data_IF_970794280913
#
_entry.id   IF_970794280913
#
_cell.length_a   1.000
_cell.length_b   1.000
_cell.length_c   1.000
_cell.angle_alpha   90.00
_cell.angle_beta   90.00
_cell.angle_gamma   90.00
#
_symmetry.space_group_name_H-M   'P 1'
#
loop_
_entity.id
_entity.type
_entity.pdbx_description
1 polymer ?
#
# COMPACT_ATOMS: atom_id res chain seq x y z
N UNK A 1 -31.51 19.21 -8.40
CA UNK A 1 -29.76 19.54 -9.27
C UNK A 1 -30.08 18.58 -10.29
N UNK A 2 -29.75 18.96 -11.92
CA UNK A 2 -29.39 17.82 -12.60
C UNK A 2 -28.58 16.64 -12.48
N UNK A 3 -28.63 15.23 -13.09
CA UNK A 3 -28.34 14.34 -12.65
C UNK A 3 -26.12 14.68 -13.25
N UNK A 4 -26.53 15.64 -14.28
CA UNK A 4 -24.75 15.59 -14.96
C UNK A 4 -24.32 17.06 -14.54
N UNK A 5 -25.23 17.74 -13.59
CA UNK A 5 -23.82 18.80 -12.67
C UNK A 5 -23.62 17.75 -11.07
N UNK A 6 -24.67 16.92 -10.75
CA UNK A 6 -24.12 15.85 -9.55
C UNK A 6 -22.82 15.16 -10.38
N UNK A 7 -23.33 14.81 -11.56
CA UNK A 7 -21.65 13.70 -11.92
C UNK A 7 -20.59 14.62 -11.93
N UNK A 8 -20.52 15.53 -12.80
CA UNK A 8 -19.64 16.32 -12.54
C UNK A 8 -18.34 17.15 -11.47
N UNK A 9 -19.54 17.11 -10.34
CA UNK A 9 -19.09 17.57 -9.22
C UNK A 9 -18.11 16.54 -8.60
N UNK A 10 -18.94 15.24 -8.44
CA UNK A 10 -18.39 14.31 -8.26
C UNK A 10 -16.69 13.74 -9.13
N UNK A 11 -16.74 14.12 -10.23
CA UNK A 11 -15.62 14.05 -10.86
C UNK A 11 -14.29 15.36 -10.69
N UNK A 12 -15.34 16.51 -10.38
CA UNK A 12 -14.18 17.48 -10.30
C UNK A 12 -13.55 17.29 -8.84
N UNK A 13 -14.56 16.71 -7.83
CA UNK A 13 -14.23 16.71 -6.67
C UNK A 13 -12.65 15.13 -6.79
N UNK A 14 -12.62 14.18 -7.55
CA UNK A 14 -12.04 13.17 -7.69
C UNK A 14 -10.64 13.93 -8.36
N UNK A 15 -11.15 14.62 -9.19
CA UNK A 15 -9.85 14.89 -10.20
C UNK A 15 -9.01 15.99 -8.68
N UNK A 16 -9.53 16.99 -8.29
CA UNK A 16 -8.70 17.72 -7.01
C UNK A 16 -8.21 17.10 -6.34
N UNK A 17 -8.70 15.55 -5.89
CA UNK A 17 -8.01 15.38 -4.94
C UNK A 17 -6.78 14.51 -5.67
N UNK A 18 -7.18 13.92 -6.73
CA UNK A 18 -5.71 13.62 -7.73
C UNK A 18 -4.52 14.44 -7.80
N UNK A 19 -5.01 16.04 -7.95
CA UNK A 19 -3.87 16.83 -8.48
C UNK A 19 -3.23 16.83 -7.20
N UNK A 20 -3.85 16.47 -5.76
CA UNK A 20 -3.10 16.68 -4.42
C UNK A 20 -1.81 15.86 -4.23
N UNK A 21 -2.31 14.65 -4.97
CA UNK A 21 -1.68 13.55 -4.27
C UNK A 21 -0.61 13.04 -5.38
N UNK A 22 -0.36 13.84 -6.41
CA UNK A 22 0.08 13.14 -7.68
C UNK A 22 1.63 13.80 -7.73
N UNK A 23 2.10 14.58 -7.26
CA UNK A 23 3.77 14.44 -6.92
C UNK A 23 4.31 13.91 -5.32
N UNK A 24 3.22 13.43 -4.62
CA UNK A 24 4.04 12.34 -3.40
C UNK A 24 3.87 10.95 -4.37
N UNK A 25 2.76 10.54 -4.52
CA UNK A 25 2.85 9.68 -5.86
C UNK A 25 4.23 9.16 -6.86
N UNK A 26 4.72 10.10 -7.47
CA UNK A 26 5.60 10.25 -8.37
C UNK A 26 6.53 10.02 -7.57
N UNK A 27 6.65 10.91 -6.47
CA UNK A 27 8.22 11.04 -5.48
C UNK A 27 8.39 9.67 -4.94
N UNK A 28 7.32 9.11 -4.45
CA UNK A 28 7.15 7.90 -3.48
C UNK A 28 7.43 6.89 -4.38
N UNK A 29 7.31 6.70 -5.43
CA UNK A 29 7.11 5.47 -6.43
C UNK A 29 9.05 5.43 -7.20
N UNK A 30 8.83 6.67 -7.25
CA UNK A 30 10.47 7.08 -7.70
C UNK A 30 11.90 6.55 -6.77
N UNK A 31 11.29 6.60 -5.03
CA UNK A 31 12.17 6.24 -4.12
C UNK A 31 12.08 4.84 -4.08
N UNK A 32 10.75 4.28 -4.06
CA UNK A 32 10.72 2.97 -3.92
C UNK A 32 11.15 2.02 -4.87
N UNK A 33 11.90 2.64 -6.44
CA UNK A 33 12.41 1.93 -7.68
C UNK A 33 13.78 2.13 -7.37
N UNK A 34 13.94 3.24 -6.83
CA UNK A 34 15.49 3.39 -6.16
C UNK A 34 16.51 2.22 -5.04
N UNK A 35 15.34 2.08 -4.21
CA UNK A 35 15.53 1.61 -2.82
C UNK A 35 15.52 -0.49 -3.74
N UNK A 36 14.59 -0.84 -4.52
CA UNK A 36 14.55 -1.66 -4.94
C UNK A 36 15.63 -2.64 -6.13
N UNK A 37 16.17 -1.24 -7.35
CA UNK A 37 17.44 -1.06 -7.54
C UNK A 37 18.60 -1.26 -7.11
N UNK A 38 18.69 -1.04 -5.42
CA UNK A 38 19.97 -1.61 -5.10
C UNK A 38 20.11 -2.45 -4.07
N UNK A 39 18.48 -2.91 -3.19
CA UNK A 39 18.71 -3.85 -2.46
C UNK A 39 18.57 -5.00 -2.90
N UNK A 40 18.96 -6.52 -2.74
CA UNK A 40 18.53 -7.62 -3.23
C UNK A 40 17.21 -8.08 -2.62
N UNK A 41 16.37 -8.84 -2.90
CA UNK A 41 15.65 -9.79 -2.48
C UNK A 41 16.34 -11.00 -1.61
N UNK A 42 17.32 -11.58 -1.84
CA UNK A 42 17.89 -12.69 -1.09
C UNK A 42 18.54 -11.89 0.43
N UNK A 43 19.03 -10.82 -0.01
CA UNK A 43 19.78 -10.08 0.61
C UNK A 43 18.62 -9.85 1.97
N UNK A 44 17.55 -9.02 1.93
CA UNK A 44 16.56 -9.30 3.12
C UNK A 44 15.89 -10.77 3.55
N UNK A 45 16.05 -11.60 2.70
CA UNK A 45 15.51 -13.10 3.06
C UNK A 45 16.25 -13.21 4.17
N UNK A 46 17.51 -13.45 3.86
CA UNK A 46 18.94 -13.88 4.63
C UNK A 46 18.94 -13.08 6.38
N UNK A 47 18.54 -11.93 6.20
CA UNK A 47 18.31 -10.99 7.40
C UNK A 47 17.45 -11.19 7.93
N UNK A 48 16.21 -11.54 8.15
CA UNK A 48 14.89 -11.96 8.01
C UNK A 48 14.61 -13.53 8.66
N UNK A 49 15.80 -14.34 9.15
CA UNK A 49 15.31 -15.62 9.18
C UNK A 49 14.80 -16.11 10.43
N UNK A 50 14.44 -15.26 11.20
CA UNK A 50 13.99 -15.52 12.38
C UNK A 50 12.82 -14.31 13.08
N UNK A 51 12.33 -14.60 14.19
CA UNK A 51 11.25 -13.99 14.80
C UNK A 51 12.11 -12.87 16.38
N UNK A 52 13.52 -12.86 16.18
CA UNK A 52 13.85 -11.82 17.30
C UNK A 52 13.28 -10.14 16.75
N UNK A 53 13.54 -9.44 17.82
CA UNK A 53 12.98 -8.07 17.83
C UNK A 53 14.12 -7.07 17.00
N UNK A 54 15.47 -7.93 16.95
CA UNK A 54 16.40 -7.28 15.46
C UNK A 54 16.15 -7.30 14.63
N UNK A 55 15.43 -8.89 13.91
CA UNK A 55 14.86 -9.27 13.05
C UNK A 55 13.40 -8.59 12.34
N UNK A 56 12.62 -8.46 12.81
CA UNK A 56 11.20 -7.33 12.88
C UNK A 56 11.75 -5.97 12.67
N UNK A 57 12.48 -5.36 13.63
CA UNK A 57 13.05 -4.18 13.24
C UNK A 57 13.86 -3.61 11.76
N UNK A 58 14.16 -5.05 11.87
CA UNK A 58 14.90 -5.29 9.95
C UNK A 58 13.92 -5.16 9.33
N UNK A 59 13.28 -6.04 9.38
CA UNK A 59 12.00 -6.66 8.57
C UNK A 59 11.13 -4.81 8.75
N UNK A 60 10.95 -4.33 9.32
CA UNK A 60 10.49 -2.98 9.58
C UNK A 60 11.06 -2.42 8.50
N UNK A 61 12.67 -2.16 8.44
CA UNK A 61 13.25 -0.93 7.95
C UNK A 61 13.05 -1.46 6.54
N UNK A 62 13.32 -3.07 6.00
CA UNK A 62 13.42 -3.03 4.57
C UNK A 62 11.42 -2.98 4.15
N UNK A 63 10.91 -3.10 4.62
CA UNK A 63 9.12 -2.61 4.43
C UNK A 63 9.45 -1.41 4.24
N UNK A 64 9.85 0.06 4.88
CA UNK A 64 9.49 1.16 4.81
C UNK A 64 10.30 1.58 3.51
N UNK A 65 11.41 0.90 3.68
CA UNK A 65 12.53 1.28 1.84
C UNK A 65 12.15 0.94 1.23
N UNK A 66 11.25 -0.45 1.12
CA UNK A 66 10.94 -0.65 0.22
C UNK A 66 9.59 -0.01 -0.84
N UNK A 67 8.80 0.51 0.15
CA UNK A 67 7.66 1.38 -0.24
C UNK A 67 6.63 0.96 -1.39
N UNK A 68 6.33 0.19 -1.05
CA UNK A 68 5.29 -1.10 -1.59
C UNK A 68 3.82 -1.15 -2.10
N UNK A 69 2.99 -0.59 -2.70
CA UNK A 69 1.80 -0.72 -3.12
C UNK A 69 1.18 -1.97 -1.95
N UNK A 70 -0.19 -2.48 -1.69
CA UNK A 70 -0.62 -3.47 -1.17
C UNK A 70 -0.47 -4.65 -1.72
N UNK A 71 -0.53 -4.74 -3.27
CA UNK A 71 -0.50 -5.98 -3.92
C UNK A 71 0.61 -6.36 -3.86
N UNK A 72 1.64 -5.37 -4.20
CA UNK A 72 3.51 -5.77 -4.71
C UNK A 72 3.60 -5.68 -3.08
N UNK A 73 3.13 -5.32 -2.11
CA UNK A 73 3.52 -6.16 -0.19
C UNK A 73 3.03 -7.17 -0.37
N UNK A 74 2.47 -7.81 -0.59
CA UNK A 74 1.94 -9.29 -0.27
C UNK A 74 2.79 -9.89 -1.06
N UNK A 75 3.08 -9.92 -2.49
CA UNK A 75 3.76 -10.57 -3.70
C UNK A 75 5.05 -10.85 -3.06
N UNK A 76 5.69 -9.52 -2.56
CA UNK A 76 6.81 -9.16 -1.95
C UNK A 76 7.21 -10.43 -0.69
N UNK A 77 6.03 -9.74 0.26
CA UNK A 77 6.43 -10.49 1.57
C UNK A 77 6.26 -12.60 1.33
N UNK A 78 5.99 -12.48 0.79
CA UNK A 78 5.52 -14.23 -0.02
C UNK A 78 7.28 -14.63 -0.63
N UNK A 79 7.38 -13.69 -1.26
CA UNK A 79 8.66 -14.15 -1.97
C UNK A 79 9.85 -14.33 -0.71
N UNK A 80 10.08 -13.67 -0.61
CA UNK A 80 11.03 -13.41 1.24
C UNK A 80 10.94 -14.58 1.90
N UNK A 81 9.59 -14.32 2.38
CA UNK A 81 8.99 -16.20 3.04
C UNK A 81 9.77 -17.18 2.61
N UNK A 82 9.14 -17.30 1.35
CA UNK A 82 9.54 -18.70 0.74
C UNK A 82 11.17 -18.76 0.46
N UNK A 83 12.13 -17.93 0.40
CA UNK A 83 13.57 -17.14 0.54
C UNK A 83 14.27 -18.02 1.92
N UNK A 84 13.29 -18.04 2.59
CA UNK A 84 13.88 -18.29 4.19
C UNK A 84 13.43 -17.13 5.04
N UNK A 85 12.76 -16.49 5.06
CA UNK A 85 12.52 -15.04 6.21
C UNK A 85 11.56 -15.93 7.13
N UNK A 86 11.64 -15.73 7.92
CA UNK A 86 9.89 -16.04 8.73
C UNK A 86 8.84 -15.54 8.31
N UNK A 87 7.21 -16.20 9.01
CA UNK A 87 6.10 -16.02 8.19
C UNK A 87 5.97 -14.65 9.59
N UNK A 88 6.48 -14.11 10.43
CA UNK A 88 6.26 -13.00 11.04
C UNK A 88 6.83 -12.17 10.95
N UNK A 89 8.23 -12.24 9.99
CA UNK A 89 9.34 -10.67 9.49
C UNK A 89 8.66 -10.40 8.30
N UNK A 90 8.31 -12.05 7.67
CA UNK A 90 7.42 -11.60 6.43
C UNK A 90 6.43 -10.39 6.60
N UNK A 91 5.27 -10.83 7.59
CA UNK A 91 4.36 -10.04 7.72
C UNK A 91 3.83 -8.95 8.27
N UNK A 92 5.18 -8.85 9.51
CA UNK A 92 5.96 -7.08 9.80
C UNK A 92 6.42 -6.06 8.31
N UNK A 93 6.80 -6.93 8.00
CA UNK A 93 7.95 -6.22 6.52
C UNK A 93 6.42 -5.86 5.59
N UNK A 94 5.47 -7.04 5.41
CA UNK A 94 4.43 -6.13 4.61
C UNK A 94 3.60 -5.11 5.26
N UNK A 95 3.19 -5.23 6.50
CA UNK A 95 2.63 -3.81 7.34
C UNK A 95 3.53 -3.02 6.98
N UNK A 96 4.48 -2.91 7.24
CA UNK A 96 5.71 -2.01 7.74
C UNK A 96 5.74 -1.00 5.65
N UNK A 97 5.25 -1.97 5.00
CA UNK A 97 5.87 -1.57 3.41
C UNK A 97 4.72 -0.66 2.85
N UNK A 98 3.57 -1.16 3.25
CA UNK A 98 2.29 -0.01 3.25
C UNK A 98 2.10 1.04 3.97
N UNK A 99 2.29 1.16 5.13
CA UNK A 99 1.93 1.71 6.37
C UNK A 99 2.70 2.69 6.78
N UNK A 100 4.08 2.21 6.72
CA UNK A 100 5.11 3.41 7.17
C UNK A 100 5.94 3.95 6.34
N UNK A 101 5.31 4.69 5.22
CA UNK A 101 6.35 4.78 3.99
C UNK A 101 5.88 5.95 3.77
N UNK A 102 7.14 6.51 3.28
CA UNK A 102 7.06 8.42 2.74
C UNK A 102 6.51 8.65 2.30
N UNK A 103 5.83 8.56 0.82
CA UNK A 103 4.94 8.61 0.02
C UNK A 103 3.00 8.67 0.67
N UNK A 104 3.15 8.15 1.42
CA UNK A 104 1.83 7.95 2.26
C UNK A 104 2.14 9.06 3.52
N UNK A 105 2.88 9.30 4.28
CA UNK A 105 3.15 10.24 5.13
C UNK A 105 2.79 11.51 4.19
N UNK A 106 3.65 11.85 3.49
CA UNK A 106 3.28 12.89 2.56
C UNK A 106 2.11 13.28 2.33
N UNK A 107 1.57 12.45 1.81
CA UNK A 107 -0.03 12.81 1.15
C UNK A 107 -0.95 12.79 2.69
N UNK A 108 -0.70 12.11 3.45
CA UNK A 108 -1.89 12.32 4.70
C UNK A 108 -1.43 13.89 5.13
N UNK A 109 0.16 14.62 5.06
CA UNK A 109 0.58 15.74 5.83
C UNK A 109 -0.64 16.65 4.46
N UNK A 110 -0.49 16.47 3.57
CA UNK A 110 -0.64 17.56 2.30
C UNK A 110 -2.72 17.97 2.64
N UNK A 111 -3.18 16.49 2.36
CA UNK A 111 -4.47 16.49 2.31
C UNK A 111 -5.11 16.14 4.22
N UNK A 112 -4.83 15.79 5.00
CA UNK A 112 -5.15 16.11 6.19
C UNK A 112 -4.54 16.50 7.66
N UNK A 113 -3.12 16.75 7.16
CA UNK A 113 -2.55 17.38 7.91
C UNK A 113 -1.66 16.53 8.79
N UNK A 114 -0.52 17.25 9.59
CA UNK A 114 0.72 16.08 9.97
C UNK A 114 0.17 15.54 11.49
N UNK A 115 -0.78 15.76 12.19
CA UNK A 115 -1.23 15.15 12.80
C UNK A 115 -1.87 13.54 12.68
N UNK A 116 -2.90 13.33 11.75
CA UNK A 116 -2.45 12.16 10.86
C UNK A 116 -1.11 10.99 10.22
N UNK A 117 -0.10 12.35 9.97
CA UNK A 117 1.40 11.27 9.54
C UNK A 117 1.20 10.91 10.85
N UNK A 118 1.34 11.56 12.16
CA UNK A 118 2.30 11.10 12.97
C UNK A 118 1.08 9.93 13.60
N UNK A 119 -0.15 9.82 13.49
CA UNK A 119 -0.68 8.96 14.11
C UNK A 119 -0.47 7.58 13.40
N UNK A 120 -0.53 8.12 12.12
CA UNK A 120 -0.20 6.90 11.07
C UNK A 120 1.36 6.37 11.39
N UNK A 121 2.60 7.27 11.32
CA UNK A 121 4.01 6.33 11.60
C UNK A 121 4.19 5.71 12.81
N UNK A 122 2.73 6.39 14.39
CA UNK A 122 2.93 5.60 15.77
C UNK A 122 2.24 4.45 15.64
N UNK A 123 1.22 4.33 14.57
CA UNK A 123 0.71 3.54 14.72
C UNK A 123 0.36 2.50 14.07
N UNK A 124 1.47 2.53 13.06
CA UNK A 124 2.42 1.37 12.38
C UNK A 124 3.26 0.72 12.84
N UNK A 125 4.27 1.55 13.74
CA UNK A 125 5.07 0.80 14.65
C UNK A 125 4.01 -0.13 15.50
N UNK A 126 3.08 0.31 16.47
CA UNK A 126 2.58 -0.24 17.62
C UNK A 126 1.64 -1.51 16.59
N UNK A 127 1.47 -1.80 15.04
CA UNK A 127 0.99 -2.50 14.62
C UNK A 127 2.04 -3.71 14.09
N UNK A 128 3.24 -2.86 14.15
CA UNK A 128 4.31 -4.53 13.82
C UNK A 128 4.30 -5.09 15.49
N UNK A 129 4.46 -4.08 16.59
CA UNK A 129 4.41 -4.55 17.69
C UNK A 129 3.23 -5.53 18.32
N UNK A 130 2.27 -4.94 17.86
CA UNK A 130 1.00 -5.88 18.56
C UNK A 130 1.09 -7.31 17.45
N UNK A 131 1.60 -7.17 16.19
CA UNK A 131 1.65 -8.23 15.29
C UNK A 131 2.46 -9.32 16.00
N UNK A 132 3.79 -8.85 16.07
CA UNK A 132 4.85 -9.78 16.56
C UNK A 132 4.62 -10.30 17.67
N UNK A 133 3.60 -9.71 18.98
CA UNK A 133 2.98 -10.29 20.12
C UNK A 133 1.88 -11.41 19.73
N UNK A 134 0.45 -10.83 18.79
CA UNK A 134 -0.16 -11.98 18.81
C UNK A 134 0.67 -12.81 18.17
N UNK A 135 0.92 -12.80 17.09
CA UNK A 135 2.03 -14.48 16.28
C UNK A 135 2.96 -15.04 16.93
N UNK A 136 3.66 -14.43 18.21
CA UNK A 136 4.34 -15.00 19.30
C UNK A 136 3.46 -16.24 20.60
N UNK A 137 2.06 -15.29 20.10
CA UNK A 137 1.31 -16.71 21.49
C UNK A 137 0.37 -17.46 20.69
N UNK A 138 0.22 -16.85 19.33
CA UNK A 138 -0.87 -17.55 18.84
C UNK A 138 -0.96 -18.56 17.38
N UNK A 139 0.56 -18.30 16.74
CA UNK A 139 0.80 -18.85 15.53
C UNK A 139 1.43 -20.07 15.69
N UNK A 140 0.53 -20.65 15.61
CA UNK A 140 1.44 -22.40 15.65
C UNK A 140 2.36 -22.78 14.28
N UNK A 141 3.89 -24.00 14.46
CA UNK A 141 4.11 -24.46 13.69
C UNK A 141 3.86 -25.21 12.67
N UNK A 142 2.27 -25.75 12.74
CA UNK A 142 1.33 -26.02 11.55
C UNK A 142 0.91 -25.11 10.80
N UNK A 143 0.76 -24.20 11.34
CA UNK A 143 0.26 -22.65 10.57
C UNK A 143 1.24 -22.41 9.67
N UNK A 144 2.40 -22.15 10.09
CA UNK A 144 3.71 -22.01 9.58
C UNK A 144 3.72 -23.05 8.42
N UNK A 145 3.64 -24.10 8.45
CA UNK A 145 3.75 -25.53 7.35
C UNK A 145 3.09 -25.68 6.64
N UNK A 146 1.58 -24.82 6.92
CA UNK A 146 0.84 -24.92 5.79
C UNK A 146 0.99 -23.89 4.92
N UNK A 147 1.40 -22.74 5.37
CA UNK A 147 1.75 -21.43 4.55
C UNK A 147 2.67 -21.51 3.75
N UNK A 148 4.11 -22.01 4.27
CA UNK A 148 5.00 -22.96 3.30
C UNK A 148 4.48 -23.53 2.17
N UNK A 149 3.94 -24.77 2.94
CA UNK A 149 3.82 -25.64 1.53
C UNK A 149 2.91 -25.15 0.65
N UNK A 150 1.62 -24.49 0.84
CA UNK A 150 1.13 -23.31 -0.14
C UNK A 150 1.61 -22.56 -0.65
N UNK A 151 2.28 -21.84 -0.27
CA UNK A 151 3.39 -20.46 -0.93
C UNK A 151 4.38 -21.41 -1.98
N UNK A 152 5.13 -22.28 -1.55
CA UNK A 152 5.94 -23.30 -3.09
C UNK A 152 5.01 -23.96 -3.56
N UNK A 153 3.54 -24.05 -3.80
CA UNK A 153 3.09 -24.76 -4.83
C UNK A 153 3.19 -23.64 -6.29
N UNK A 154 3.23 -22.33 -6.12
CA UNK A 154 3.14 -21.94 -7.13
C UNK A 154 2.06 -21.42 -7.88
N UNK A 155 1.65 -20.28 -7.74
CA UNK A 155 0.47 -19.48 -8.34
C UNK A 155 1.06 -18.22 -9.05
N UNK A 156 1.71 -18.31 -10.39
CA UNK A 156 1.66 -17.29 -11.19
C UNK A 156 0.79 -16.35 -11.37
N UNK A 157 0.75 -14.91 -11.22
CA UNK A 157 -0.39 -14.46 -11.48
C UNK A 157 0.92 -12.73 -11.83
N UNK A 158 -0.43 -11.92 -12.67
CA UNK A 158 0.35 -10.53 -13.01
C UNK A 158 1.08 -9.67 -11.95
N UNK A 159 1.39 -9.39 -10.64
CA UNK A 159 1.58 -9.11 -9.88
C UNK A 159 2.98 -9.55 -9.01
N UNK A 160 2.44 -11.07 -9.35
CA UNK A 160 4.51 -12.24 -8.73
C UNK A 160 4.74 -12.11 -9.95
N UNK A 161 4.97 -11.94 -10.92
CA UNK A 161 5.74 -11.65 -11.76
C UNK A 161 6.87 -10.28 -11.66
N UNK A 162 6.03 -9.05 -11.07
CA UNK A 162 6.54 -8.07 -10.70
C UNK A 162 7.36 -8.10 -9.61
N UNK A 163 7.15 -8.74 -8.55
CA UNK A 163 7.64 -9.22 -7.01
C UNK A 163 8.57 -9.95 -7.50
N UNK A 164 8.62 -10.83 -8.24
CA UNK A 164 9.66 -11.67 -8.40
C UNK A 164 10.81 -11.54 -9.68
N UNK A 165 11.07 -10.21 -10.17
CA UNK A 165 12.04 -10.10 -10.99
C UNK A 165 12.86 -8.97 -9.87
N UNK A 166 13.84 -9.47 -9.56
CA UNK A 166 14.90 -9.12 -8.88
C UNK A 166 15.85 -8.60 -10.26
N UNK A 167 15.65 -6.75 -10.10
CA UNK A 167 16.64 -6.30 -10.89
C UNK A 167 17.81 -5.45 -10.15
N UNK A 168 17.77 -5.42 -8.80
CA UNK A 168 18.84 -4.94 -8.40
C UNK A 168 20.51 -5.25 -9.07
N UNK A 169 20.62 -3.99 -8.84
CA UNK A 169 22.53 -3.95 -9.38
C UNK A 169 22.97 -4.65 -8.24
N UNK A 170 23.97 -5.83 -8.87
CA UNK A 170 25.60 -6.14 -7.43
C UNK A 170 26.81 -5.55 -7.75
N UNK A 171 26.92 -5.51 -6.71
CA UNK A 171 28.38 -4.78 -6.34
C UNK A 171 28.51 -3.14 -6.38
N UNK A 172 29.75 -2.91 -5.52
CA UNK A 172 29.86 -1.38 -5.30
C UNK A 172 28.77 -0.93 -4.05
N UNK A 173 29.32 0.56 -3.91
CA UNK A 173 28.57 1.56 -3.27
C UNK A 173 27.09 1.42 -3.67
N UNK A 174 26.25 1.94 -2.26
CA UNK A 174 24.58 2.74 -3.04
C UNK A 174 24.58 3.40 -4.43
N UNK A 175 25.49 4.78 -4.58
CA UNK A 175 25.51 5.82 -5.43
C UNK A 175 26.49 5.24 -6.70
N UNK A 176 27.38 4.29 -6.49
CA UNK A 176 27.58 3.85 -7.66
C UNK A 176 26.75 2.87 -8.40
N UNK A 177 26.02 2.50 -7.62
CA UNK A 177 25.04 1.28 -8.30
C UNK A 177 24.27 2.15 -8.66
N UNK A 178 23.19 3.00 -7.88
CA UNK A 178 22.32 4.06 -8.22
C UNK A 178 22.58 4.65 -10.17
N UNK A 179 24.29 5.39 -9.67
CA UNK A 179 23.84 6.74 -10.69
C UNK A 179 24.74 5.65 -11.99
N UNK A 180 24.94 3.95 -12.16
CA UNK A 180 24.87 3.21 -13.28
C UNK A 180 24.32 3.60 -14.21
N UNK A 181 24.43 3.13 -15.20
CA UNK A 181 23.33 3.03 -16.51
C UNK A 181 22.39 1.49 -16.03
N UNK A 182 22.71 0.79 -15.83
CA UNK A 182 21.75 -0.16 -15.26
C UNK A 182 20.88 -0.01 -14.19
N UNK A 183 21.38 0.87 -13.10
CA UNK A 183 20.89 1.14 -11.99
C UNK A 183 19.29 2.46 -12.18
N UNK A 184 20.06 3.49 -13.28
CA UNK A 184 18.78 4.19 -13.59
C UNK A 184 17.92 3.53 -14.69
N UNK A 185 18.33 2.46 -15.48
CA UNK A 185 17.23 1.65 -15.60
C UNK A 185 16.61 0.89 -14.86
N UNK A 186 16.98 0.34 -13.90
CA UNK A 186 16.49 -0.37 -12.74
C UNK A 186 15.13 0.39 -12.52
N UNK A 187 15.30 1.58 -11.79
CA UNK A 187 14.46 2.46 -11.17
C UNK A 187 13.29 2.70 -11.98
N UNK A 188 13.44 2.96 -13.64
CA UNK A 188 13.05 3.29 -14.50
C UNK A 188 11.76 1.87 -14.57
N UNK A 189 12.33 1.21 -14.83
CA UNK A 189 11.61 -0.30 -14.87
C UNK A 189 10.73 -0.35 -13.18
N UNK A 190 11.42 -0.35 -12.26
CA UNK A 190 10.19 -0.53 -10.93
C UNK A 190 8.85 0.68 -10.92
N UNK A 191 9.45 1.87 -11.75
CA UNK A 191 8.77 3.14 -11.43
C UNK A 191 7.33 3.16 -12.11
N UNK A 192 7.38 2.51 -13.44
CA UNK A 192 7.06 2.02 -14.38
C UNK A 192 6.06 1.33 -14.03
N UNK A 193 6.47 -0.24 -13.60
CA UNK A 193 6.07 -1.27 -13.22
C UNK A 193 4.91 -0.81 -11.61
N UNK A 194 5.73 -0.02 -11.33
CA UNK A 194 4.65 0.58 -9.80
C UNK A 194 3.17 1.18 -10.20
N UNK A 195 3.42 1.68 -11.41
CA UNK A 195 2.12 2.28 -11.79
C UNK A 195 1.53 1.64 -12.22
N UNK A 196 2.15 0.77 -13.38
CA UNK A 196 1.02 -0.27 -14.14
C UNK A 196 0.31 -0.99 -13.03
N UNK A 197 1.08 -1.48 -11.95
CA UNK A 197 0.07 -2.47 -10.64
C UNK A 197 -0.97 -1.57 -10.10
N UNK A 198 -0.88 0.20 -9.80
CA UNK A 198 -1.70 0.58 -8.72
C UNK A 198 -3.21 1.66 -9.75
N UNK A 199 -2.53 1.81 -10.58
CA UNK A 199 -3.07 2.91 -11.44
C UNK A 199 -4.73 2.77 -11.61
N UNK A 200 -5.45 1.39 -11.51
CA UNK A 200 -6.51 1.44 -11.69
C UNK A 200 -7.55 1.41 -10.53
N UNK A 201 -6.47 1.19 -9.45
CA UNK A 201 -7.04 1.30 -7.88
C UNK A 201 -6.98 2.49 -7.35
N UNK A 202 -5.65 3.79 -7.77
CA UNK A 202 -6.09 5.07 -7.69
C UNK A 202 -7.12 5.65 -8.25
N UNK A 203 -7.65 5.28 -9.77
CA UNK A 203 -8.75 5.70 -10.11
C UNK A 203 -9.70 5.52 -9.74
N UNK A 204 -10.02 3.97 -9.30
CA UNK A 204 -11.30 3.79 -8.50
C UNK A 204 -11.65 4.18 -6.96
N UNK A 205 -10.71 4.51 -6.17
CA UNK A 205 -10.47 5.32 -4.83
C UNK A 205 -11.05 6.41 -5.38
N UNK A 206 -10.58 7.27 -6.29
CA UNK A 206 -11.02 8.68 -6.29
C UNK A 206 -12.26 8.87 -6.71
N UNK A 207 -12.62 8.08 -7.73
CA UNK A 207 -14.00 8.21 -8.44
C UNK A 207 -15.07 7.76 -6.97
N UNK A 208 -14.87 6.79 -6.38
CA UNK A 208 -15.30 6.34 -5.42
C UNK A 208 -15.37 7.85 -4.27
N UNK A 209 -14.27 8.14 -3.71
CA UNK A 209 -14.17 8.90 -3.04
C UNK A 209 -14.94 10.25 -3.58
N UNK A 210 -14.87 10.95 -5.00
CA UNK A 210 -15.40 11.86 -5.06
C UNK A 210 -17.20 11.91 -5.43
N UNK A 211 -17.58 10.34 -5.49
CA UNK A 211 -19.05 10.63 -5.63
C UNK A 211 -19.46 10.24 -3.80
N UNK A 212 -18.76 10.08 -3.15
CA UNK A 212 -19.14 9.64 -1.52
C UNK A 212 -19.13 11.17 -1.30
N UNK A 213 -17.97 12.01 -1.59
CA UNK A 213 -17.92 13.67 -1.18
C UNK A 213 -19.09 14.29 -1.66
N UNK A 214 -19.54 14.36 -3.07
CA UNK A 214 -20.29 14.60 -3.66
C UNK A 214 -22.00 14.56 -3.75
N UNK A 215 -21.95 13.12 -3.35
CA UNK A 215 -23.81 12.61 -2.88
C UNK A 215 -24.24 12.03 -1.71
N UNK A 216 -23.22 11.83 -0.86
CA UNK A 216 -23.39 11.52 0.68
C UNK A 216 -23.48 12.35 1.34
N UNK A 217 -25.22 12.89 2.28
CA UNK A 217 -25.17 14.20 2.69
C UNK A 217 -24.52 13.59 4.14
N UNK A 218 -24.03 14.88 4.69
CA UNK A 218 -22.92 15.14 6.51
C UNK A 218 -24.30 14.50 7.12
N UNK A 219 -25.74 14.52 6.82
CA UNK A 219 -26.38 13.87 8.00
C UNK A 219 -26.22 12.30 7.95
N UNK A 220 -26.27 11.55 7.11
CA UNK A 220 -26.26 10.07 6.77
C UNK A 220 -25.12 9.84 7.29
N UNK A 221 -23.41 10.48 7.35
CA UNK A 221 -22.14 10.47 8.06
C UNK A 221 -22.21 10.37 9.51
N UNK A 222 -22.68 11.79 9.53
CA UNK A 222 -23.27 11.50 11.14
C UNK A 222 -23.77 10.85 12.09
N UNK A 223 -24.90 10.28 11.67
CA UNK A 223 -26.10 8.69 12.10
C UNK A 223 -25.24 7.83 12.11
N UNK A 224 -24.56 7.36 10.96
CA UNK A 224 -23.40 5.64 10.97
C UNK A 224 -22.49 5.72 11.32
N UNK A 225 -21.66 7.26 11.65
CA UNK A 225 -20.45 7.37 12.98
C UNK A 225 -21.24 7.72 14.09
N UNK A 226 -22.23 7.54 14.56
CA UNK A 226 -22.48 7.98 15.90
C UNK A 226 -21.67 8.93 16.69
N UNK A 227 -21.76 9.93 15.77
CA UNK A 227 -20.96 11.76 15.41
C UNK A 227 -21.89 12.37 16.73
N UNK A 228 -23.18 11.71 17.38
CA UNK A 228 -23.86 12.48 18.12
C UNK A 228 -23.52 12.29 19.36
N UNK A 229 -22.57 11.24 19.34
CA UNK A 229 -22.38 10.43 21.05
C UNK A 229 -20.23 10.30 20.92
N UNK A 230 -19.55 11.35 21.07
CA UNK A 230 -18.30 11.51 20.83
C UNK A 230 -17.62 9.93 21.64
N UNK A 231 -18.36 9.42 22.78
CA UNK A 231 -17.84 8.49 23.61
C UNK A 231 -17.83 7.29 22.78
N UNK A 232 -19.27 6.91 22.02
CA UNK A 232 -19.35 6.17 21.32
C UNK A 232 -18.87 5.92 19.91
N UNK A 233 -18.54 7.07 19.36
CA UNK A 233 -18.05 7.28 18.53
C UNK A 233 -16.44 6.77 18.05
N UNK A 234 -15.63 7.20 19.56
CA UNK A 234 -14.23 6.81 19.68
C UNK A 234 -14.30 4.91 19.91
N UNK A 235 -15.09 4.60 20.19
CA UNK A 235 -15.14 3.21 20.39
C UNK A 235 -15.42 2.37 19.11
N UNK A 236 -16.75 2.54 18.57
CA UNK A 236 -16.93 2.49 17.19
C UNK A 236 -15.99 2.44 16.13
N UNK A 237 -15.31 3.73 16.52
CA UNK A 237 -14.68 4.17 14.73
C UNK A 237 -13.58 3.50 14.71
N UNK A 238 -12.47 2.98 15.38
CA UNK A 238 -11.64 1.40 15.26
C UNK A 238 -11.86 0.62 14.57
N UNK A 239 -13.18 -0.11 15.46
CA UNK A 239 -13.83 -1.36 14.76
C UNK A 239 -14.15 -1.36 13.65
N UNK A 240 -14.65 -0.15 13.46
CA UNK A 240 -16.18 -0.07 11.49
C UNK A 240 -15.04 0.48 10.84
N UNK A 241 -13.59 0.96 10.70
CA UNK A 241 -12.76 1.70 10.14
C UNK A 241 -11.74 0.50 9.36
N UNK A 242 -11.68 -0.34 9.93
CA UNK A 242 -11.30 -1.09 9.18
C UNK A 242 -12.48 -2.32 7.85
N UNK A 243 -13.50 -2.13 8.52
CA UNK A 243 -14.81 -2.86 8.01
C UNK A 243 -14.83 -2.13 6.66
N UNK A 244 -14.91 -0.76 6.72
CA UNK A 244 -15.10 0.30 5.65
C UNK A 244 -14.30 -0.41 4.76
N UNK A 245 -13.12 -0.39 5.42
CA UNK A 245 -11.83 -0.37 3.94
C UNK A 245 -11.75 -1.82 2.99
N UNK A 246 -12.38 -3.07 4.25
CA UNK A 246 -12.63 -3.93 3.32
C UNK A 246 -13.46 -3.92 2.34
N UNK A 247 -14.40 -3.12 2.35
CA UNK A 247 -15.28 -3.43 1.06
C UNK A 247 -15.31 -2.03 0.35
N UNK A 248 -14.36 -1.07 0.19
CA UNK A 248 -13.50 0.26 -0.46
C UNK A 248 -12.86 -0.65 -1.64
N UNK A 249 -12.50 -1.57 -1.37
CA UNK A 249 -11.63 -2.37 -2.79
C UNK A 249 -10.48 -1.24 -3.07
N UNK A 250 -9.87 -0.32 -2.11
CA UNK A 250 -8.49 0.44 -2.44
C UNK A 250 -7.66 0.54 -1.55
N UNK A 251 -6.23 0.98 -2.14
CA UNK A 251 -5.36 0.27 -2.13
C UNK A 251 -4.50 1.52 -0.92
N UNK A 252 -3.54 1.55 -0.17
CA UNK A 252 -3.00 2.34 0.85
C UNK A 252 -3.33 3.79 0.82
N UNK A 253 -2.69 4.11 -0.71
CA UNK A 253 -3.10 5.25 -0.98
C UNK A 253 -3.78 5.76 -1.35
N UNK A 254 -4.75 5.20 -2.51
CA UNK A 254 -6.21 5.65 -2.54
C UNK A 254 -7.09 5.85 -1.64
N UNK A 255 -6.86 4.85 -0.43
CA UNK A 255 -7.72 5.18 0.96
C UNK A 255 -7.45 6.86 1.42
N UNK A 256 -6.42 7.57 1.44
CA UNK A 256 -6.55 8.39 2.18
C UNK A 256 -7.28 9.34 1.51
N UNK A 257 -7.65 9.92 0.30
CA UNK A 257 -8.83 10.60 -0.41
C UNK A 257 -10.13 10.52 0.21
N UNK A 258 -10.15 9.05 0.47
CA UNK A 258 -11.47 8.38 1.04
C UNK A 258 -11.98 8.70 2.74
N UNK A 259 -10.11 8.16 3.69
CA UNK A 259 -10.39 8.72 4.45
C UNK A 259 -10.73 10.30 5.04
N UNK A 260 -9.64 11.08 4.74
CA UNK A 260 -10.55 12.21 4.14
C UNK A 260 -11.71 13.14 3.91
N UNK A 261 -12.93 11.96 3.15
CA UNK A 261 -13.97 11.98 3.45
C UNK A 261 -14.79 11.77 4.64
N UNK A 262 -14.52 10.32 4.85
CA UNK A 262 -15.10 9.78 6.58
C UNK A 262 -14.44 10.48 7.30
N UNK A 263 -13.40 11.60 7.58
CA UNK A 263 -13.10 12.33 8.58
C UNK A 263 -13.96 13.58 8.60
N UNK A 264 -13.94 14.03 7.39
CA UNK A 264 -15.12 15.08 7.16
C UNK A 264 -16.58 14.69 7.29
N UNK A 265 -16.67 13.11 7.00
CA UNK A 265 -17.97 12.46 7.42
C UNK A 265 -18.77 12.39 8.90
N UNK A 266 -17.49 12.43 10.15
CA UNK A 266 -17.98 11.95 11.08
C UNK A 266 -16.74 11.18 11.69
N UNK A 267 -16.25 10.08 11.62
CA UNK A 267 -15.60 9.13 11.95
C UNK A 267 -14.50 9.78 13.07
N UNK A 268 -14.29 8.81 14.15
CA UNK A 268 -13.37 9.55 15.02
C UNK A 268 -11.78 9.10 14.24
N UNK A 269 -10.78 9.86 15.18
CA UNK A 269 -9.74 9.92 14.48
C UNK A 269 -8.75 8.91 14.77
N UNK A 270 -8.74 7.74 15.57
CA UNK A 270 -8.43 6.13 15.05
C UNK A 270 -9.20 5.66 14.20
N UNK A 271 -10.44 5.77 13.99
CA UNK A 271 -11.27 5.40 12.99
C UNK A 271 -10.79 5.77 11.75
N UNK A 272 -10.34 6.52 11.50
CA UNK A 272 -9.59 7.14 9.91
C UNK A 272 -8.38 6.66 10.10
N UNK A 273 -7.35 6.31 11.31
CA UNK A 273 -6.06 5.65 11.21
C UNK A 273 -6.42 4.39 11.36
N UNK A 274 -7.34 3.50 11.74
CA UNK A 274 -7.82 2.23 11.49
C UNK A 274 -8.04 1.43 9.99
N UNK A 275 -9.29 2.49 9.89
CA UNK A 275 -9.51 2.71 8.46
C UNK A 275 -8.25 2.71 6.97
N UNK A 276 -6.76 3.45 7.43
CA UNK A 276 -6.07 3.54 6.77
C UNK A 276 -5.16 2.43 6.54
N UNK A 277 -5.50 1.90 7.70
CA UNK A 277 -4.28 0.48 8.14
C UNK A 277 -4.59 -0.75 7.78
N UNK A 278 -6.02 -0.41 6.94
CA UNK A 278 -6.72 -1.69 6.32
C UNK A 278 -6.42 -2.14 4.99
N UNK A 279 -6.01 -1.53 4.65
CA UNK A 279 -5.42 -1.88 3.09
C UNK A 279 -4.98 -3.34 2.96
N UNK A 280 -4.34 -3.49 3.84
CA UNK A 280 -4.03 -5.39 3.54
C UNK A 280 -5.01 -6.51 3.93
N UNK A 281 -5.84 -6.05 4.41
CA UNK A 281 -7.33 -7.23 4.58
C UNK A 281 -8.34 -6.86 3.43
N UNK A 282 -8.66 -5.69 2.64
CA UNK A 282 -9.52 -5.93 1.20
C UNK A 282 -9.75 -6.99 0.59
N UNK A 283 -11.14 -7.13 0.33
CA UNK A 283 -11.58 -8.47 -0.37
C UNK A 283 -10.77 -8.72 -1.31
N UNK A 284 -10.02 -7.98 -2.46
CA UNK A 284 -9.29 -8.80 -3.49
C UNK A 284 -7.93 -9.40 -2.60
N UNK A 285 -7.34 -8.78 -1.57
CA UNK A 285 -6.26 -8.71 -1.06
C UNK A 285 -6.36 -10.67 -0.57
N UNK A 286 -7.44 -10.51 -0.06
CA UNK A 286 -7.60 -11.62 1.07
C UNK A 286 -7.95 -12.81 0.51
N UNK A 287 -8.39 -13.00 -1.01
CA UNK A 287 -8.23 -13.92 -2.32
C UNK A 287 -6.70 -14.19 -2.51
N UNK A 288 -5.84 -13.20 -2.59
CA UNK A 288 -4.66 -13.63 -2.87
C UNK A 288 -3.91 -13.96 -1.50
N UNK A 289 -3.77 -13.62 -0.41
CA UNK A 289 -3.60 -14.80 1.17
C UNK A 289 -4.33 -16.28 0.54
N UNK A 290 -5.61 -16.32 0.74
CA UNK A 290 -5.81 -17.49 0.30
C UNK A 290 -5.20 -18.40 -1.15
N UNK A 291 -4.98 -17.86 -2.26
CA UNK A 291 -4.46 -18.44 -3.07
C UNK A 291 -2.85 -18.78 -2.26
N UNK A 292 -2.08 -17.99 -2.00
CA UNK A 292 -0.92 -17.86 -1.46
C UNK A 292 -0.71 -18.85 -0.30
N UNK A 293 -1.40 -18.90 0.81
CA UNK A 293 -1.17 -19.67 1.93
C UNK A 293 -2.35 -20.19 2.25
N UNK A 294 -3.48 -20.56 1.79
CA UNK A 294 -4.52 -21.39 1.84
C UNK A 294 -5.78 -21.00 2.74
N UNK A 295 -6.97 -21.38 2.78
CA UNK A 295 -7.90 -20.60 3.57
C UNK A 295 -7.98 -20.55 5.20
N UNK A 296 -7.07 -21.91 5.90
CA UNK A 296 -6.58 -21.58 7.37
C UNK A 296 -5.87 -20.56 7.75
N UNK A 297 -4.78 -20.30 7.03
CA UNK A 297 -4.13 -19.15 6.91
C UNK A 297 -4.68 -17.56 6.59
N UNK A 298 -5.03 -17.55 5.49
CA UNK A 298 -6.10 -16.56 5.14
C UNK A 298 -6.89 -15.80 6.18
N UNK A 299 -7.82 -16.90 6.91
CA UNK A 299 -8.76 -16.66 7.78
C UNK A 299 -7.62 -16.15 9.25
N UNK A 300 -6.11 -16.14 9.55
CA UNK A 300 -5.83 -16.34 10.65
C UNK A 300 -5.20 -15.16 10.23
N UNK A 301 -4.85 -14.66 9.28
CA UNK A 301 -4.26 -13.11 8.85
C UNK A 301 -5.34 -12.34 9.29
N UNK A 302 -6.51 -12.49 8.66
CA UNK A 302 -7.76 -11.63 8.52
C UNK A 302 -7.86 -11.17 10.10
N UNK A 303 -8.07 -12.17 10.73
CA UNK A 303 -8.61 -11.98 12.45
C UNK A 303 -7.10 -11.30 12.81
N UNK A 304 -5.90 -11.59 12.44
CA UNK A 304 -4.77 -10.89 13.79
C UNK A 304 -4.47 -9.56 12.85
N UNK A 305 -4.61 -9.70 11.80
CA UNK A 305 -4.51 -8.19 11.45
C UNK A 305 -5.44 -7.12 11.52
N UNK A 306 -6.71 -7.25 11.56
CA UNK A 306 -8.07 -6.64 11.88
C UNK A 306 -8.09 -6.24 13.26
N UNK A 307 -7.63 -7.36 14.11
CA UNK A 307 -7.13 -7.12 15.13
C UNK A 307 -6.12 -6.15 15.88
N UNK A 308 -5.18 -6.46 15.36
CA UNK A 308 -4.09 -5.32 15.27
C UNK A 308 -3.78 -3.66 14.62
N UNK A 309 -4.97 -3.91 13.56
CA UNK A 309 -4.86 -2.49 13.13
C UNK A 309 -6.07 -1.78 14.11
N UNK A 310 -7.26 -2.50 14.28
CA UNK A 310 -7.95 -1.63 15.40
C UNK A 310 -7.72 -1.56 16.58
N UNK A 311 -7.16 -2.68 17.17
CA UNK A 311 -5.99 -2.09 18.64
C UNK A 311 -5.25 -0.98 18.33
N UNK A 312 -4.51 -0.62 17.75
CA UNK A 312 -3.26 0.60 17.29
C UNK A 312 -4.27 1.78 17.20
N UNK A 313 -5.06 1.85 15.98
CA UNK A 313 -6.04 2.61 16.54
C UNK A 313 -7.22 3.28 17.85
N UNK A 314 -7.22 2.17 18.55
CA UNK A 314 -7.66 2.89 19.73
C UNK A 314 -6.61 3.54 20.61
N UNK A 315 -5.25 3.09 20.81
CA UNK A 315 -3.88 3.44 21.18
C UNK A 315 -3.52 5.04 20.61
N UNK A 316 -3.86 5.21 19.02
CA UNK A 316 -3.67 6.47 18.74
C UNK A 316 -4.83 7.56 19.12
N UNK A 317 -6.30 7.10 19.31
CA UNK A 317 -6.96 7.68 19.64
C UNK A 317 -7.00 8.44 20.54
N UNK A 318 -7.02 7.55 22.04
CA UNK A 318 -6.47 7.57 22.65
C UNK A 318 -5.12 8.76 23.81
N UNK A 319 -4.24 8.00 22.86
CA UNK A 319 -3.23 9.14 23.42
C UNK A 319 -3.13 10.40 22.47
N UNK A 320 -3.73 10.25 21.49
CA UNK A 320 -3.61 11.95 20.80
C UNK A 320 -5.12 12.51 21.11
N UNK A 321 -5.76 12.17 22.15
CA UNK A 321 -6.62 12.75 22.59
C UNK A 321 -6.24 13.22 24.05
N UNK A 322 -5.60 12.42 24.96
CA UNK A 322 -4.53 12.83 26.17
C UNK A 322 -4.03 13.85 25.78
N UNK A 323 -2.70 14.27 24.93
CA UNK A 323 -2.35 14.56 24.46
C UNK A 323 -2.72 16.16 23.32
N UNK A 324 -3.95 16.20 23.43
CA UNK A 324 -4.91 17.49 22.88
C UNK A 324 -4.28 17.83 21.18
N UNK A 325 -4.02 16.72 20.43
CA UNK A 325 -3.57 16.58 19.37
C UNK A 325 -4.37 15.70 18.49
N UNK A 326 -5.96 15.82 18.80
CA UNK A 326 -6.91 15.41 17.49
C UNK A 326 -7.33 16.63 17.01
N UNK A 327 -7.40 16.82 15.38
CA UNK A 327 -7.77 18.25 14.92
C UNK A 327 -9.23 18.34 14.88
N UNK A 328 -9.50 19.94 15.18
CA UNK A 328 -10.88 20.06 15.95
C UNK A 328 -11.09 20.27 14.54
N UNK A 329 -10.76 21.51 13.47
CA UNK A 329 -10.81 21.29 12.40
C UNK A 329 -11.31 20.14 11.25
N UNK A 330 -12.76 19.89 10.71
CA UNK A 330 -13.14 18.17 9.80
C UNK A 330 -12.77 19.25 8.25
N UNK A 331 -12.67 19.90 8.16
CA UNK A 331 -12.32 20.91 6.40
C UNK A 331 -11.27 19.93 5.71
N UNK A 332 -11.57 19.59 5.11
CA UNK A 332 -10.42 18.67 4.00
C UNK A 332 -10.09 19.49 3.06
N UNK A 333 -9.15 20.28 2.39
CA UNK A 333 -8.27 21.39 1.71
C UNK A 333 -9.44 20.90 0.55
N UNK A 334 -8.52 19.75 0.14
CA UNK A 334 -8.75 19.01 -1.68
C UNK A 334 -10.00 19.08 -1.66
N UNK A 335 -11.23 19.02 -0.82
CA UNK A 335 -12.22 18.52 -0.62
C UNK A 335 -13.15 20.29 -1.14
N UNK A 336 -12.84 21.15 0.00
CA UNK A 336 -12.88 22.53 -0.23
C UNK A 336 -12.62 23.66 -1.21
N UNK A 337 -11.38 23.47 -1.82
CA UNK A 337 -10.84 24.32 -2.09
C UNK A 337 -10.56 24.29 -3.71
N UNK A 338 -10.38 22.96 -4.29
CA UNK A 338 -10.10 22.30 -5.85
C UNK A 338 -8.86 22.54 -5.59
N UNK A 339 -8.49 22.54 -7.46
CA UNK A 339 -7.26 23.27 -7.72
C UNK A 339 -6.77 24.84 -7.94
N UNK A 340 -5.56 24.86 -7.30
CA UNK A 340 -5.01 26.37 -6.77
C UNK A 340 -3.87 26.47 -7.45
N UNK A 341 -3.12 27.54 -7.77
CA UNK A 341 -2.00 28.19 -7.77
C UNK A 341 -0.94 27.80 -6.73
N UNK A 342 -0.60 26.62 -5.84
CA UNK A 342 0.29 27.20 -5.06
C UNK A 342 1.24 25.84 -4.98
N UNK A 343 1.89 25.64 -3.86
CA UNK A 343 2.74 24.82 -3.99
C UNK A 343 3.08 23.23 -4.62
N UNK A 344 1.86 22.82 -4.13
CA UNK A 344 1.14 21.28 -4.68
C UNK A 344 1.80 21.63 -6.81
N UNK A 345 1.20 22.34 -7.16
CA UNK A 345 0.69 22.78 -8.70
C UNK A 345 2.28 22.71 -9.17
N UNK A 346 3.19 23.49 -8.21
CA UNK A 346 4.38 23.68 -8.64
C UNK A 346 5.58 22.45 -8.82
N UNK A 347 5.06 21.75 -7.12
CA UNK A 347 5.46 20.56 -7.30
C UNK A 347 5.34 19.40 -8.12
N UNK A 348 3.77 19.27 -8.66
CA UNK A 348 3.01 18.48 -9.68
C UNK A 348 3.98 18.68 -10.92
N UNK A 349 4.77 20.00 -11.52
CA UNK A 349 4.95 20.06 -12.44
C UNK A 349 6.94 19.22 -12.32
N UNK A 350 7.03 20.05 -11.45
CA UNK A 350 8.62 19.19 -11.23
C UNK A 350 8.46 18.02 -11.43
N UNK A 351 7.94 17.28 -10.69
CA UNK A 351 7.78 15.69 -10.68
C UNK A 351 7.05 14.84 -12.26
N UNK A 352 5.89 15.67 -12.60
CA UNK A 352 5.61 15.32 -13.94
C UNK A 352 7.04 15.16 -14.92
N UNK A 353 7.84 16.17 -14.94
CA UNK A 353 9.24 15.97 -15.47
C UNK A 353 9.56 15.00 -15.30
N UNK A 354 9.77 14.85 -14.01
CA UNK A 354 10.86 13.77 -13.25
C UNK A 354 10.07 12.09 -13.87
N UNK A 355 9.16 12.39 -13.61
CA UNK A 355 8.25 10.91 -14.57
C UNK A 355 8.06 11.05 -15.43
N UNK A 356 8.13 11.83 -16.35
CA UNK A 356 8.06 11.57 -17.97
C UNK A 356 9.86 11.32 -18.37
N UNK A 357 10.97 11.81 -18.11
CA UNK A 357 12.39 11.67 -18.05
C UNK A 357 12.60 9.92 -17.73
N UNK A 358 11.51 8.68 -16.73
CA UNK A 358 11.82 7.47 -16.36
C UNK A 358 11.30 7.15 -17.09
N UNK A 359 9.68 7.60 -17.74
CA UNK A 359 9.07 6.86 -18.17
C UNK A 359 9.98 6.42 -20.25
N UNK A 360 10.64 7.66 -20.53
CA UNK A 360 11.19 7.43 -21.43
C UNK A 360 12.21 7.07 -21.31
N UNK A 361 13.03 7.34 -20.40
CA UNK A 361 14.02 5.99 -20.28
C UNK A 361 13.24 4.43 -20.93
N UNK A 362 12.67 4.04 -19.39
CA UNK A 362 11.62 2.78 -19.45
C UNK A 362 11.55 2.29 -21.02
N UNK A 363 10.73 3.42 -21.91
CA UNK A 363 10.40 2.78 -23.62
C UNK A 363 12.14 2.87 -23.69
N UNK A 364 12.70 3.34 -23.97
CA UNK A 364 14.46 3.57 -24.20
C UNK A 364 14.96 1.78 -24.27
N UNK A 365 14.89 1.70 -23.20
CA UNK A 365 15.54 0.48 -22.53
C UNK A 365 14.92 -0.83 -23.01
N UNK A 366 13.66 -0.69 -23.65
CA UNK A 366 13.13 -2.12 -23.82
C UNK A 366 11.93 -2.37 -23.05
N UNK A 367 11.46 -1.82 -21.92
CA UNK A 367 10.35 -1.94 -21.41
C UNK A 367 9.39 -2.16 -21.63
N UNK A 368 8.74 -1.99 -22.57
CA UNK A 368 7.22 -2.33 -23.39
C UNK A 368 7.50 -3.65 -23.26
N UNK A 369 8.94 -4.13 -23.67
CA UNK A 369 8.70 -5.70 -24.44
C UNK A 369 8.37 -6.32 -22.48
N UNK A 370 9.15 -6.26 -21.49
CA UNK A 370 8.89 -6.35 -20.46
C UNK A 370 7.19 -6.51 -19.78
N UNK A 371 6.89 -5.32 -20.11
CA UNK A 371 5.28 -5.53 -19.62
C UNK A 371 4.27 -6.27 -20.83
N UNK A 372 4.89 -6.16 -21.73
CA UNK A 372 3.60 -7.27 -22.57
C UNK A 372 3.94 -9.00 -22.04
N UNK A 373 5.03 -9.41 -21.56
CA UNK A 373 5.04 -10.53 -21.08
C UNK A 373 4.53 -10.37 -19.67
N UNK A 374 4.65 -9.69 -19.07
CA UNK A 374 3.59 -9.76 -17.58
C UNK A 374 2.24 -9.82 -18.09
N UNK A 375 1.47 -9.11 -18.96
CA UNK A 375 0.26 -9.10 -19.21
C UNK A 375 -0.15 -10.47 -19.79
N UNK A 376 0.42 -11.42 -20.52
CA UNK A 376 0.32 -12.71 -21.54
C UNK A 376 -0.18 -14.09 -20.39
N UNK A 377 -0.96 -14.34 -20.46
CA UNK A 377 -1.51 -15.86 -20.18
C UNK A 377 -0.30 -16.78 -20.14
N UNK A 378 -0.15 -17.35 -19.37
CA UNK A 378 1.03 -18.57 -19.22
C UNK A 378 0.62 -19.55 -20.59
N UNK A 379 -0.36 -19.17 -21.47
CA UNK A 379 -1.01 -21.03 -22.31
C UNK A 379 -0.21 -20.82 -23.16
N UNK A 380 0.79 -19.89 -23.87
CA UNK A 380 1.31 -20.09 -25.23
C UNK A 380 2.70 -20.21 -24.96
N UNK A 381 3.41 -20.47 -23.68
CA UNK A 381 4.88 -20.40 -23.57
C UNK A 381 5.02 -21.98 -23.49
N UNK A 382 3.99 -23.30 -23.66
CA UNK A 382 4.10 -24.76 -23.90
C UNK A 382 4.53 -25.36 -24.98
N UNK A 383 4.32 -24.16 -26.01
CA UNK A 383 4.38 -24.62 -27.52
C UNK A 383 5.80 -24.00 -28.22
N UNK A 384 6.57 -23.05 -27.82
CA UNK A 384 7.88 -22.68 -28.10
C UNK A 384 8.81 -23.74 -27.91
N UNK A 385 8.93 -24.27 -26.66
CA UNK A 385 10.14 -25.52 -26.02
C UNK A 385 10.11 -26.58 -26.90
N UNK A 386 9.22 -27.20 -27.55
CA UNK A 386 8.66 -28.51 -28.27
C UNK A 386 9.37 -28.40 -29.84
N UNK A 387 9.29 -27.17 -30.10
CA UNK A 387 9.51 -27.11 -31.60
C UNK A 387 11.31 -27.10 -31.43
N UNK A 388 12.32 -26.58 -31.20
CA UNK A 388 13.42 -26.83 -31.04
C UNK A 388 13.89 -28.15 -30.25
N UNK A 389 13.14 -28.84 -30.35
CA UNK A 389 13.82 -30.31 -29.69
C UNK A 389 13.54 -31.47 -30.98
N UNK A 390 12.97 -31.36 -32.22
CA UNK A 390 12.75 -32.00 -33.02
C UNK A 390 13.88 -32.03 -34.02
N UNK A 391 14.32 -30.85 -34.40
CA UNK A 391 15.51 -30.57 -35.38
C UNK A 391 17.07 -31.17 -35.01
N UNK A 392 17.07 -31.82 -34.15
CA UNK A 392 18.62 -32.57 -33.91
C UNK A 392 18.28 -34.20 -33.63
N UNK A 393 17.75 -34.91 -34.91
CA UNK A 393 18.56 -35.92 -35.82
C UNK A 393 18.93 -36.29 -36.69
#
# INVERSE_FOLDING_TARGET
MSIIVSIGQALFMAFSMLWEILWPLILGFTLSGIVQAVVSHQAMAKALGGDSPKNLTLATLFGIASSSCSYAAVALARSIFQKGASFTAAMAFELASTNLVIELGIILIVLMGWQFTAAEFLGGILMVIFLALIFRLTLTPRLVQMAKTQAEKGVMGRMEGHAAMDMSVSGGSFFQKLLSGKGLTAVSNYFVMDWASVWVDIVIGLLIAGALAAWVPDSFWRAFFLSNNPTLAKIEGPLIGPLVAMVSFVCSVGNVPLAAVLWRGGISFGGVVSFIFADLIILPILDIYRKYYGWKVMGYILVTFYITMAAAGYVVEFLFEALGLIPQNRNVVAITEGIQWNYTTVLNIIFLVVAAVLVIRFVRTGGLSMLKMMNEPEHDMSHHDMAHHEMSH
#
